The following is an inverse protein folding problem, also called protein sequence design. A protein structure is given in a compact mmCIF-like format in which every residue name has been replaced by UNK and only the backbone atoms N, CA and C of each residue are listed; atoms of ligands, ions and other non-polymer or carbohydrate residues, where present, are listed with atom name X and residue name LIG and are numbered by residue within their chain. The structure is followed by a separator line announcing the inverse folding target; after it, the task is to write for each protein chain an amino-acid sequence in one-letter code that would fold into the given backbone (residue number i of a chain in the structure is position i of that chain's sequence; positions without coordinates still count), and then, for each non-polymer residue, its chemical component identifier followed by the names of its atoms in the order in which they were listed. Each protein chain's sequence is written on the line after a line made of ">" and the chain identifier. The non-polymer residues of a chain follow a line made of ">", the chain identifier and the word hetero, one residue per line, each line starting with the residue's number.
data_IF_732546027414
#
_entry.id   IF_732546027414
#
_cell.length_a   1.000
_cell.length_b   1.000
_cell.length_c   1.000
_cell.angle_alpha   90.00
_cell.angle_beta   90.00
_cell.angle_gamma   90.00
#
_symmetry.space_group_name_H-M   'P 1'
#
loop_
_entity.id
_entity.type
_entity.pdbx_description
1 polymer ?
#
# COMPACT_ATOMS: atom_id res chain seq x y z
N UNK A 1 2.18 -5.65 -32.81
CA UNK A 1 2.40 -6.31 -31.56
C UNK A 1 1.34 -6.39 -30.74
N UNK A 2 0.94 -7.57 -30.54
CA UNK A 2 -0.53 -7.89 -29.61
C UNK A 2 -0.31 -8.17 -28.17
N UNK A 3 -0.88 -7.73 -27.44
CA UNK A 3 -0.39 -7.96 -25.81
C UNK A 3 -2.05 -8.65 -25.67
N UNK A 4 -2.36 -9.83 -25.11
CA UNK A 4 -3.63 -10.53 -24.66
C UNK A 4 -3.35 -10.24 -22.92
N UNK A 5 -4.60 -9.97 -22.48
CA UNK A 5 -4.98 -10.19 -21.02
C UNK A 5 -5.69 -11.11 -21.03
N UNK A 6 -5.57 -11.83 -19.76
CA UNK A 6 -6.09 -13.12 -19.24
C UNK A 6 -6.56 -13.35 -17.65
N UNK A 7 -8.02 -13.38 -17.57
CA UNK A 7 -8.39 -13.22 -16.45
C UNK A 7 -8.19 -15.04 -15.83
N UNK A 8 -8.34 -15.45 -14.82
CA UNK A 8 -8.20 -16.61 -14.65
C UNK A 8 -7.78 -16.99 -13.34
N UNK A 9 -8.31 -18.46 -12.23
CA UNK A 9 -8.23 -18.55 -11.12
C UNK A 9 -6.79 -18.65 -10.57
N UNK A 10 -6.17 -17.59 -9.55
CA UNK A 10 -5.15 -17.60 -9.09
C UNK A 10 -4.01 -18.44 -8.45
N UNK A 11 -4.64 -19.70 -8.45
CA UNK A 11 -3.53 -21.37 -8.67
C UNK A 11 -3.58 -21.54 -9.98
N UNK A 12 -4.35 -21.52 -10.54
CA UNK A 12 -4.65 -21.66 -12.52
C UNK A 12 -2.82 -20.70 -12.77
N UNK A 13 -2.92 -19.77 -12.36
CA UNK A 13 -1.97 -18.73 -13.38
C UNK A 13 -0.66 -18.76 -11.86
N UNK A 14 -0.82 -18.37 -11.28
CA UNK A 14 0.22 -18.76 -10.03
C UNK A 14 1.70 -19.32 -10.66
N UNK A 15 1.90 -20.48 -11.46
CA UNK A 15 3.19 -21.10 -11.68
C UNK A 15 3.93 -20.31 -13.18
N UNK A 16 2.99 -19.38 -13.73
CA UNK A 16 3.25 -18.65 -14.81
C UNK A 16 4.06 -17.44 -14.36
N UNK A 17 3.01 -16.71 -13.56
CA UNK A 17 3.34 -15.39 -12.82
C UNK A 17 4.55 -15.42 -12.07
N UNK A 18 4.67 -16.00 -10.96
CA UNK A 18 5.67 -16.58 -10.04
C UNK A 18 7.31 -16.29 -10.52
N UNK A 19 6.89 -16.69 -11.62
CA UNK A 19 8.37 -16.33 -12.66
C UNK A 19 8.73 -15.12 -12.82
N UNK A 20 7.93 -14.47 -12.77
CA UNK A 20 7.74 -13.02 -13.13
C UNK A 20 8.30 -11.38 -11.85
N UNK A 21 7.66 -12.35 -10.55
CA UNK A 21 7.38 -11.54 -9.53
C UNK A 21 8.23 -10.57 -9.27
N UNK A 22 9.37 -11.51 -9.32
CA UNK A 22 11.17 -10.87 -8.68
C UNK A 22 11.34 -9.70 -9.43
N UNK A 23 11.23 -9.64 -10.94
CA UNK A 23 11.66 -8.87 -11.81
C UNK A 23 10.87 -7.64 -12.25
N UNK A 24 9.48 -7.97 -11.54
CA UNK A 24 8.53 -6.94 -11.28
C UNK A 24 8.82 -5.98 -10.81
N UNK A 25 9.60 -6.33 -9.24
CA UNK A 25 10.05 -5.99 -8.13
C UNK A 25 10.89 -5.30 -7.67
N UNK A 26 12.00 -6.17 -8.58
CA UNK A 26 13.54 -5.91 -8.36
C UNK A 26 13.63 -6.16 -7.14
N UNK A 27 13.05 -7.62 -6.72
CA UNK A 27 13.88 -8.65 -6.25
C UNK A 27 12.92 -7.84 -4.39
N UNK A 28 12.82 -7.41 -5.01
CA UNK A 28 11.75 -6.56 -3.02
C UNK A 28 10.59 -7.53 -2.87
N UNK A 29 9.66 -8.41 -3.81
CA UNK A 29 9.14 -9.10 -4.22
C UNK A 29 8.98 -10.47 -4.56
N UNK A 30 8.76 -11.74 -4.01
CA UNK A 30 9.11 -12.69 -4.15
C UNK A 30 7.85 -13.54 -4.96
N UNK A 31 8.13 -15.12 -5.16
CA UNK A 31 6.75 -15.62 -5.70
C UNK A 31 6.01 -16.21 -4.00
N UNK A 32 7.15 -16.44 -2.96
CA UNK A 32 6.56 -16.46 -2.01
C UNK A 32 5.35 -15.38 -0.92
N UNK A 33 5.81 -14.40 -1.68
CA UNK A 33 5.06 -13.15 -1.27
C UNK A 33 3.28 -13.15 -1.81
N UNK A 34 4.03 -13.51 -2.93
CA UNK A 34 2.49 -13.48 -3.50
C UNK A 34 1.66 -14.99 -3.70
N UNK A 35 2.42 -15.88 -3.51
CA UNK A 35 1.37 -17.20 -2.82
C UNK A 35 0.78 -16.96 -1.62
N UNK A 36 1.77 -16.31 -0.54
CA UNK A 36 0.91 -16.17 0.43
C UNK A 36 -0.66 -15.21 0.39
N UNK A 37 -0.23 -13.88 -0.29
CA UNK A 37 -1.45 -13.09 -1.08
C UNK A 37 -3.01 -13.95 -1.54
N UNK A 38 -2.33 -14.97 -2.40
CA UNK A 38 -3.66 -16.14 -2.84
C UNK A 38 -4.26 -16.83 -2.20
N UNK A 39 -3.23 -17.11 -0.88
CA UNK A 39 -3.76 -18.16 0.29
C UNK A 39 -4.94 -17.58 0.80
N UNK A 40 -4.90 -15.91 1.15
CA UNK A 40 -5.86 -15.66 2.31
C UNK A 40 -6.94 -15.64 1.53
N UNK A 41 -7.98 -16.29 2.61
CA UNK A 41 -9.47 -16.53 1.81
C UNK A 41 -10.35 -15.40 1.98
N UNK A 42 -10.05 -14.80 0.69
CA UNK A 42 -11.21 -13.28 -0.21
C UNK A 42 -12.34 -14.05 -0.86
N UNK A 43 -13.26 -13.66 -0.54
CA UNK A 43 -14.71 -14.10 -1.09
C UNK A 43 -14.55 -13.82 -2.79
N UNK A 44 -14.22 -13.11 -3.05
CA UNK A 44 -14.32 -11.96 -4.32
C UNK A 44 -13.13 -11.97 -4.57
N UNK A 45 -12.40 -12.54 -5.42
CA UNK A 45 -10.86 -12.39 -6.16
C UNK A 45 -10.64 -11.99 -7.68
N UNK A 46 -10.28 -10.96 -8.10
CA UNK A 46 -10.09 -11.21 -9.58
C UNK A 46 -8.78 -11.44 -9.77
N UNK A 47 -8.00 -12.22 -10.74
CA UNK A 47 -6.09 -12.41 -11.30
C UNK A 47 -6.51 -11.91 -12.67
N UNK A 48 -5.34 -11.20 -13.06
CA UNK A 48 -5.60 -10.74 -14.36
C UNK A 48 -3.89 -11.26 -14.78
N UNK A 49 -3.72 -11.91 -16.22
CA UNK A 49 -2.39 -11.78 -16.25
C UNK A 49 -1.99 -11.59 -17.62
N UNK A 50 -1.19 -10.46 -18.06
CA UNK A 50 -0.48 -10.08 -19.55
C UNK A 50 0.42 -10.99 -20.39
N UNK A 51 0.19 -11.09 -21.15
CA UNK A 51 0.89 -11.93 -22.24
C UNK A 51 1.49 -11.21 -23.19
N UNK A 52 2.85 -11.59 -24.15
CA UNK A 52 3.11 -11.28 -25.25
C UNK A 52 4.09 -12.13 -25.31
N UNK A 53 3.37 -12.81 -26.73
CA UNK A 53 4.09 -14.01 -27.60
C UNK A 53 4.13 -15.28 -26.57
N UNK A 54 2.89 -15.54 -25.89
CA UNK A 54 2.63 -16.41 -24.56
C UNK A 54 3.62 -16.48 -23.73
N UNK A 55 4.04 -15.45 -23.43
CA UNK A 55 5.15 -15.36 -22.11
C UNK A 55 4.51 -14.10 -21.04
N UNK A 56 4.38 -14.66 -19.56
CA UNK A 56 3.71 -13.41 -18.91
C UNK A 56 4.46 -12.54 -18.93
N UNK A 57 4.16 -10.85 -18.95
CA UNK A 57 4.89 -9.81 -18.86
C UNK A 57 4.40 -9.03 -17.70
N UNK A 58 3.14 -9.27 -16.94
CA UNK A 58 3.02 -8.69 -15.83
C UNK A 58 1.49 -9.55 -15.53
N UNK A 59 1.30 -8.57 -14.49
CA UNK A 59 -0.27 -9.39 -13.58
C UNK A 59 -0.83 -8.24 -12.59
N UNK A 60 -2.01 -8.71 -11.99
CA UNK A 60 -2.88 -7.51 -11.03
C UNK A 60 -3.90 -8.50 -10.28
N UNK A 61 -3.74 -8.38 -9.12
CA UNK A 61 -4.37 -9.14 -7.93
C UNK A 61 -5.40 -8.27 -7.37
N UNK A 62 -6.56 -8.53 -7.53
CA UNK A 62 -7.78 -8.00 -6.97
C UNK A 62 -8.76 -8.34 -6.06
N UNK A 63 -9.27 -7.94 -4.87
CA UNK A 63 -10.07 -8.47 -3.91
C UNK A 63 -11.29 -7.64 -3.98
N UNK A 64 -12.22 -7.60 -3.44
CA UNK A 64 -13.61 -7.00 -2.58
C UNK A 64 -14.24 -7.93 -1.93
N UNK A 65 -13.94 -7.79 -0.42
CA UNK A 65 -14.51 -7.71 0.48
C UNK A 65 -15.45 -7.43 1.40
N UNK A 66 -15.94 -7.41 2.50
CA UNK A 66 -16.54 -6.64 3.29
C UNK A 66 -15.63 -6.58 4.63
N UNK A 67 -15.79 -5.51 4.85
CA UNK A 67 -14.81 -5.19 5.90
C UNK A 67 -15.74 -4.61 7.43
N UNK A 68 -15.68 -5.53 8.28
CA UNK A 68 -16.86 -5.72 9.26
C UNK A 68 -16.26 -4.47 10.32
N UNK A 69 -14.89 -3.94 10.37
CA UNK A 69 -14.39 -2.95 11.09
C UNK A 69 -15.28 -1.41 10.44
N UNK A 70 -15.49 -1.01 9.31
CA UNK A 70 -16.13 -0.07 8.53
C UNK A 70 -17.68 -0.13 8.18
N UNK A 71 -18.19 -1.43 8.27
CA UNK A 71 -19.52 -1.95 7.55
C UNK A 71 -19.58 -1.46 6.51
N UNK A 72 -18.47 -1.76 5.26
CA UNK A 72 -18.97 -1.69 4.15
C UNK A 72 -17.65 -2.41 2.98
N UNK A 73 -18.22 -2.32 1.96
CA UNK A 73 -17.39 -3.18 1.05
C UNK A 73 -16.51 -2.33 0.16
N UNK A 74 -15.36 -2.91 0.53
CA UNK A 74 -13.80 -2.17 -0.28
C UNK A 74 -13.56 -3.25 -1.25
N UNK A 75 -13.11 -2.93 -2.22
CA UNK A 75 -12.33 -3.49 -2.92
C UNK A 75 -11.02 -2.63 -3.17
N UNK A 76 -10.37 -3.83 -3.31
CA UNK A 76 -8.65 -3.59 -3.11
C UNK A 76 -7.81 -4.56 -4.32
N UNK A 77 -7.11 -3.66 -5.10
CA UNK A 77 -6.05 -3.70 -5.80
C UNK A 77 -4.49 -4.71 -5.18
N UNK A 78 -4.68 -5.83 -4.54
CA UNK A 78 -3.45 -5.99 -3.76
C UNK A 78 -2.16 -6.07 -4.44
N UNK A 79 -2.04 -5.89 -6.14
CA UNK A 79 -0.55 -6.05 -6.37
C UNK A 79 -0.80 -5.96 -7.98
N UNK A 80 0.00 -4.71 -8.67
CA UNK A 80 0.13 -4.74 -10.27
C UNK A 80 1.71 -4.95 -9.93
N UNK A 81 1.88 -5.71 -10.29
CA UNK A 81 3.52 -6.24 -11.71
C UNK A 81 3.54 -6.09 -13.13
N UNK A 82 4.19 -5.60 -13.32
CA UNK A 82 4.87 -4.92 -14.92
C UNK A 82 6.40 -5.46 -15.05
N UNK A 83 6.94 -6.03 -15.89
CA UNK A 83 8.02 -6.34 -16.25
C UNK A 83 8.98 -4.89 -16.56
N UNK A 84 9.65 -4.60 -16.53
CA UNK A 84 10.00 -3.11 -16.44
C UNK A 84 9.95 -2.76 -17.96
N UNK A 85 10.88 -3.37 -18.73
CA UNK A 85 10.54 -2.55 -19.93
C UNK A 85 8.80 -2.37 -20.98
N UNK A 86 7.99 -3.16 -20.26
CA UNK A 86 6.31 -2.76 -20.29
C UNK A 86 5.74 -2.07 -19.42
N UNK A 87 6.38 -0.80 -18.92
CA UNK A 87 5.53 0.11 -17.54
C UNK A 87 5.12 1.07 -18.57
N UNK A 88 5.78 1.30 -19.40
CA UNK A 88 4.94 2.30 -20.10
C UNK A 88 3.97 2.26 -21.61
N UNK A 89 3.19 0.76 -21.04
CA UNK A 89 2.69 0.45 -22.19
C UNK A 89 1.41 0.37 -21.26
N UNK A 90 -0.18 0.51 -22.20
CA UNK A 90 -1.45 1.02 -21.77
C UNK A 90 -1.93 -0.65 -21.02
N UNK A 91 -0.65 -1.14 -20.24
CA UNK A 91 -1.07 -2.77 -19.63
C UNK A 91 -1.53 -2.53 -18.20
N UNK A 92 -0.95 -1.51 -17.48
CA UNK A 92 -1.40 -1.10 -16.04
C UNK A 92 -2.87 -0.40 -16.08
N UNK A 93 -3.15 0.28 -17.52
CA UNK A 93 -4.51 1.38 -17.10
C UNK A 93 -5.46 0.00 -17.85
N UNK A 94 -5.40 -1.03 -18.53
CA UNK A 94 -6.15 -1.49 -18.68
C UNK A 94 -6.47 -2.75 -17.49
N UNK A 95 -5.57 -3.21 -16.69
CA UNK A 95 -5.86 -3.64 -15.39
C UNK A 95 -6.66 -3.07 -14.01
N UNK A 96 -6.13 -1.81 -14.28
CA UNK A 96 -6.93 -0.74 -13.31
C UNK A 96 -8.26 -0.51 -13.99
N UNK A 97 -8.63 -0.46 -15.15
CA UNK A 97 -10.31 -0.70 -15.44
C UNK A 97 -10.96 -1.60 -14.90
N UNK A 98 -10.15 -2.85 -15.44
CA UNK A 98 -10.59 -4.20 -15.19
C UNK A 98 -11.11 -4.52 -13.37
N UNK A 99 -10.29 -4.25 -13.17
CA UNK A 99 -10.73 -3.83 -11.25
C UNK A 99 -11.51 -2.86 -11.15
N UNK A 100 -11.88 -1.84 -11.52
CA UNK A 100 -13.00 -0.48 -11.26
C UNK A 100 -14.07 -1.41 -11.92
N UNK A 101 -14.13 -1.96 -13.06
CA UNK A 101 -15.39 -3.05 -13.19
C UNK A 101 -15.96 -3.95 -12.39
N UNK A 102 -14.78 -4.67 -11.75
CA UNK A 102 -15.04 -5.67 -10.70
C UNK A 102 -15.84 -4.91 -9.70
N UNK A 103 -14.96 -4.03 -9.05
CA UNK A 103 -15.51 -3.46 -7.65
C UNK A 103 -17.21 -2.98 -7.49
N UNK A 104 -17.18 -2.53 -9.21
CA UNK A 104 -18.68 -2.11 -9.29
C UNK A 104 -19.82 -3.41 -9.08
N UNK A 105 -19.01 -4.70 -10.13
CA UNK A 105 -19.82 -5.68 -10.26
C UNK A 105 -20.27 -6.30 -9.04
N UNK A 106 -19.38 -5.84 -7.86
CA UNK A 106 -19.10 -6.55 -6.76
C UNK A 106 -19.66 -5.73 -5.64
N UNK A 107 -20.68 -3.98 -6.05
CA UNK A 107 -20.75 -3.81 -4.84
C UNK A 107 -20.58 -3.15 -3.85
N UNK A 108 -18.96 -3.10 -4.80
CA UNK A 108 -18.00 -2.55 -3.44
C UNK A 108 -18.79 -0.89 -3.49
N UNK A 109 -17.54 0.45 -2.41
CA UNK A 109 -18.26 1.73 -1.99
C UNK A 109 -17.13 2.31 -2.58
N UNK A 110 -15.66 1.59 -2.28
CA UNK A 110 -14.68 1.98 -3.59
C UNK A 110 -13.71 1.15 -3.92
N UNK A 111 -12.61 1.58 -4.80
CA UNK A 111 -11.44 0.57 -5.48
C UNK A 111 -10.43 1.14 -4.09
N UNK A 112 -9.58 0.79 -3.15
CA UNK A 112 -8.07 1.26 -3.21
C UNK A 112 -6.85 0.95 -3.88
N UNK A 113 -5.55 1.16 -3.91
CA UNK A 113 -4.99 0.92 -3.98
C UNK A 113 -3.51 1.38 -2.89
N UNK A 114 -2.84 0.96 -2.49
CA UNK A 114 -1.53 0.49 -1.90
C UNK A 114 -0.41 0.70 -2.64
N UNK A 115 0.33 1.76 -3.03
CA UNK A 115 1.59 2.08 -3.57
C UNK A 115 2.94 2.35 -2.19
N UNK A 116 3.81 1.91 -2.60
CA UNK A 116 5.10 2.16 -1.61
C UNK A 116 5.69 3.33 -2.77
N UNK A 117 6.25 4.15 -2.28
CA UNK A 117 7.20 5.19 -2.91
C UNK A 117 8.59 4.91 -3.80
N UNK A 118 8.70 4.03 -3.37
CA UNK A 118 10.03 2.94 -3.77
C UNK A 118 9.60 2.88 -5.33
N UNK A 119 8.25 2.50 -5.50
CA UNK A 119 8.32 1.86 -7.20
C UNK A 119 6.95 3.32 -7.66
N UNK A 120 7.52 3.85 -7.77
CA UNK A 120 6.19 5.44 -8.23
C UNK A 120 5.65 5.31 -10.01
N UNK A 121 6.49 4.50 -10.71
CA UNK A 121 5.98 4.17 -11.94
C UNK A 121 4.24 3.76 -11.83
N UNK A 122 3.77 3.52 -11.00
CA UNK A 122 2.22 3.31 -11.24
C UNK A 122 1.82 4.61 -10.58
N UNK A 123 2.09 5.29 -10.15
CA UNK A 123 0.93 6.84 -9.46
C UNK A 123 0.58 7.49 -10.71
N UNK A 124 1.56 8.34 -11.66
CA UNK A 124 0.89 8.89 -12.91
C UNK A 124 -0.13 7.87 -12.97
N UNK A 125 -0.48 6.83 -13.79
CA UNK A 125 -1.53 6.04 -14.19
C UNK A 125 -2.93 5.90 -12.83
N UNK A 126 -2.62 6.09 -11.65
CA UNK A 126 -3.24 5.88 -10.75
C UNK A 126 -4.17 7.50 -10.79
N UNK A 127 -3.72 8.27 -11.20
CA UNK A 127 -3.97 9.46 -10.87
C UNK A 127 -4.81 9.71 -13.17
N UNK A 128 -4.09 8.93 -13.37
CA UNK A 128 -4.71 9.19 -14.66
C UNK A 128 -6.41 8.63 -14.71
N UNK A 129 -6.37 7.10 -13.84
CA UNK A 129 -7.51 6.89 -13.87
C UNK A 129 -8.18 7.35 -12.81
N UNK A 130 -8.40 8.44 -12.41
CA UNK A 130 -8.66 9.21 -11.21
C UNK A 130 -9.28 8.69 -9.66
N UNK A 131 -7.98 7.82 -9.32
CA UNK A 131 -7.72 7.75 -8.50
C UNK A 131 -7.15 8.51 -7.64
N UNK A 132 -7.75 9.21 -6.27
CA UNK A 132 -7.23 9.80 -6.02
C UNK A 132 -6.34 9.43 -4.78
N UNK A 133 -5.23 10.58 -4.29
CA UNK A 133 -4.60 10.04 -2.97
C UNK A 133 -5.24 10.25 -1.97
N UNK A 134 -5.54 9.23 -0.57
CA UNK A 134 -6.41 9.52 0.26
C UNK A 134 -5.77 9.44 1.59
N UNK A 135 -4.18 8.94 1.79
CA UNK A 135 -3.80 8.55 2.99
C UNK A 135 -2.47 8.78 2.20
N UNK A 136 -1.23 9.05 2.99
CA UNK A 136 0.34 8.83 2.84
C UNK A 136 0.39 8.36 4.16
N UNK A 137 0.94 6.99 4.65
CA UNK A 137 1.58 6.50 5.33
C UNK A 137 3.08 6.54 5.59
N UNK A 138 3.50 7.22 6.40
CA UNK A 138 5.29 6.79 6.65
C UNK A 138 5.88 6.19 7.86
N UNK A 139 6.44 4.79 7.38
CA UNK A 139 6.40 4.11 8.95
C UNK A 139 8.00 4.11 8.75
N UNK A 140 8.55 3.58 10.25
CA UNK A 140 9.96 3.98 10.87
C UNK A 140 9.87 3.35 12.28
N UNK A 141 10.93 2.56 12.04
CA UNK A 141 11.26 1.66 13.66
C UNK A 141 11.67 2.76 14.20
N UNK A 142 11.62 2.51 15.21
CA UNK A 142 12.30 3.66 16.38
C UNK A 142 12.67 3.25 17.38
N UNK A 143 14.15 3.34 17.89
CA UNK A 143 14.72 2.60 18.65
C UNK A 143 14.50 2.87 20.26
N UNK A 144 13.95 3.71 20.32
CA UNK A 144 13.60 5.16 21.71
C UNK A 144 12.55 5.69 22.20
N UNK A 145 11.83 6.43 22.68
CA UNK A 145 11.05 7.34 23.21
C UNK A 145 11.81 8.86 23.07
N UNK A 146 13.32 8.89 22.86
CA UNK A 146 13.29 10.10 22.98
C UNK A 146 13.57 10.29 21.49
N UNK A 147 13.66 9.12 20.31
CA UNK A 147 13.63 9.43 18.79
C UNK A 147 12.28 9.74 18.74
N UNK A 148 11.14 9.32 19.12
CA UNK A 148 9.96 9.71 18.80
C UNK A 148 9.53 10.51 19.59
N UNK A 149 10.11 11.23 20.17
CA UNK A 149 10.13 12.73 20.81
C UNK A 149 10.49 13.47 19.41
N UNK A 150 11.11 13.60 19.34
CA UNK A 150 12.17 14.33 18.47
C UNK A 150 11.54 13.89 17.16
N UNK A 151 10.90 12.94 16.62
CA UNK A 151 10.27 12.87 15.48
C UNK A 151 9.09 13.66 15.71
N UNK A 152 8.49 13.56 17.10
CA UNK A 152 6.57 14.14 16.99
C UNK A 152 7.22 15.88 16.91
N UNK A 153 8.04 16.10 17.95
CA UNK A 153 8.37 17.56 17.69
C UNK A 153 8.95 17.99 16.51
N UNK A 154 9.50 17.43 15.39
CA UNK A 154 10.01 17.73 14.14
C UNK A 154 8.26 17.93 13.53
N UNK A 155 7.99 17.16 13.47
CA UNK A 155 6.44 17.01 12.55
C UNK A 155 5.99 17.86 12.90
N UNK A 156 5.63 18.34 14.58
CA UNK A 156 4.38 19.74 14.59
C UNK A 156 4.67 20.88 14.26
N UNK A 157 6.12 20.84 13.99
CA UNK A 157 6.95 22.49 13.40
C UNK A 157 6.50 22.35 11.99
N UNK A 158 5.94 21.33 11.53
CA UNK A 158 5.69 21.35 10.18
C UNK A 158 3.85 21.86 9.84
N UNK A 159 3.07 22.87 10.12
CA UNK A 159 1.54 23.07 9.77
C UNK A 159 1.16 22.74 9.10
N UNK A 160 1.60 21.76 7.43
CA UNK A 160 0.98 21.42 6.62
C UNK A 160 0.98 19.98 6.48
N UNK A 161 2.02 19.11 7.75
CA UNK A 161 1.30 17.53 8.13
C UNK A 161 0.48 17.46 9.35
N UNK A 162 -0.88 16.83 8.67
CA UNK A 162 -1.68 16.54 9.86
C UNK A 162 -0.98 14.87 10.84
N UNK A 163 -0.57 15.44 12.06
CA UNK A 163 0.47 14.00 12.61
C UNK A 163 -0.17 13.65 13.38
N UNK A 164 -0.61 11.82 12.96
CA UNK A 164 -0.98 11.02 14.01
C UNK A 164 -0.47 9.62 13.55
N UNK A 165 0.38 9.81 15.33
CA UNK A 165 1.40 8.57 15.31
C UNK A 165 0.37 7.59 15.70
N UNK A 166 -0.10 6.86 14.83
CA UNK A 166 -1.59 5.68 15.67
C UNK A 166 -0.81 4.74 16.04
N UNK A 167 0.02 4.14 16.14
CA UNK A 167 -0.03 2.69 16.91
C UNK A 167 1.63 2.37 17.42
N UNK A 168 1.68 2.26 18.55
CA UNK A 168 3.35 1.23 19.22
C UNK A 168 2.60 -0.22 19.32
N UNK A 169 3.82 -0.69 18.87
CA UNK A 169 3.84 -2.00 18.99
C UNK A 169 4.43 -1.95 20.90
N UNK A 170 4.30 -2.75 21.82
CA UNK A 170 5.06 -3.32 22.46
C UNK A 170 5.18 -4.83 22.97
N UNK A 171 6.23 -5.84 22.67
CA UNK A 171 6.17 -7.41 23.39
C UNK A 171 6.22 -7.29 24.75
N UNK A 172 5.34 -7.81 24.90
CA UNK A 172 5.01 -8.51 26.44
C UNK A 172 4.84 -9.87 26.86
N UNK A 173 6.00 -10.80 27.31
CA UNK A 173 5.97 -12.42 27.42
C UNK A 173 4.78 -12.91 26.15
N UNK A 174 5.55 -12.60 24.96
CA UNK A 174 5.19 -13.21 23.74
C UNK A 174 4.10 -12.66 23.25
N UNK A 175 3.40 -11.07 23.71
CA UNK A 175 2.36 -11.07 23.14
C UNK A 175 2.58 -9.35 22.87
N UNK A 176 1.43 -9.15 21.73
CA UNK A 176 1.73 -7.62 20.99
C UNK A 176 0.36 -6.65 21.92
N UNK A 177 1.59 -5.19 22.25
CA UNK A 177 0.21 -4.49 22.83
C UNK A 177 0.23 -3.22 22.02
N UNK A 178 -0.73 -2.38 21.47
CA UNK A 178 -0.80 -1.53 20.62
C UNK A 178 -1.14 -0.05 21.50
N UNK A 179 -0.57 0.84 21.43
CA UNK A 179 -0.71 2.02 22.33
C UNK A 179 -1.44 3.22 20.97
N UNK A 180 -2.39 4.17 21.01
CA UNK A 180 -2.38 5.62 20.15
C UNK A 180 -1.33 6.86 20.43
N UNK A 181 -0.58 7.39 20.08
CA UNK A 181 0.17 8.28 20.37
C UNK A 181 -0.23 9.46 19.86
N UNK A 182 -1.18 10.62 20.15
CA UNK A 182 -1.68 12.14 19.79
C UNK A 182 -0.36 12.93 19.96
N UNK A 183 0.25 12.98 21.14
CA UNK A 183 0.95 14.06 21.96
C UNK A 183 2.14 13.37 22.13
N UNK A 184 3.07 14.01 22.78
CA UNK A 184 4.17 14.08 23.69
C UNK A 184 4.17 13.61 25.09
N UNK A 185 2.42 13.71 25.44
CA UNK A 185 2.30 13.31 26.85
C UNK A 185 1.79 11.86 26.75
N UNK A 186 1.49 11.76 25.27
CA UNK A 186 0.97 10.21 25.49
C UNK A 186 2.57 9.26 26.24
N UNK A 187 3.65 9.83 25.63
CA UNK A 187 4.93 8.76 25.76
C UNK A 187 5.59 9.32 26.79
N UNK A 188 4.80 9.97 28.01
CA UNK A 188 4.85 10.01 29.08
C UNK A 188 4.86 9.29 30.03
N UNK A 189 3.25 8.67 29.20
CA UNK A 189 2.46 8.08 30.04
C UNK A 189 2.98 5.99 29.89
N UNK A 190 3.72 6.14 29.02
CA UNK A 190 4.09 4.43 28.32
C UNK A 190 4.20 4.04 29.63
N UNK A 191 3.89 2.58 29.43
CA UNK A 191 4.13 1.48 30.78
C UNK A 191 5.72 1.40 31.18
N UNK A 192 6.11 1.36 29.81
CA UNK A 192 8.10 0.91 29.98
C UNK A 192 9.13 1.87 29.02
N UNK A 193 10.31 1.99 28.76
CA UNK A 193 11.62 2.67 28.68
C UNK A 193 12.11 1.22 27.70
N UNK A 194 11.58 0.02 27.19
CA UNK A 194 11.71 -1.23 26.54
C UNK A 194 11.82 -0.37 24.87
N UNK A 195 12.72 -1.09 23.86
CA UNK A 195 12.83 -0.97 22.94
C UNK A 195 11.44 -0.79 22.26
N UNK A 196 11.10 -0.20 21.85
CA UNK A 196 9.88 0.27 20.59
C UNK A 196 9.34 0.01 19.07
N UNK A 197 8.83 -0.61 18.73
CA UNK A 197 8.61 -1.16 17.54
C UNK A 197 7.30 0.06 16.94
N UNK A 198 7.55 0.70 16.31
CA UNK A 198 6.80 1.62 16.07
C UNK A 198 6.34 1.50 14.25
N UNK A 199 4.41 1.67 14.25
CA UNK A 199 4.01 1.41 12.91
C UNK A 199 3.77 2.93 12.82
N UNK A 200 3.80 3.66 11.41
CA UNK A 200 2.79 4.46 10.88
C UNK A 200 2.87 6.15 11.87
N UNK A 201 3.77 7.02 11.27
CA UNK A 201 4.05 8.18 11.85
C UNK A 201 3.12 9.40 11.28
N UNK A 202 2.42 9.18 10.09
CA UNK A 202 1.45 10.34 9.20
C UNK A 202 0.86 9.61 8.64
N UNK A 203 -0.37 10.64 8.85
CA UNK A 203 -1.63 9.94 7.71
C UNK A 203 -2.65 11.47 7.39
N UNK A 204 -1.88 11.92 6.72
CA UNK A 204 -2.65 13.00 6.14
C UNK A 204 -4.03 12.78 5.11
N UNK A 205 -4.74 12.79 6.00
CA UNK A 205 -6.36 13.14 5.49
C UNK A 205 -6.24 13.69 4.26
N UNK A 206 -5.77 14.81 3.45
CA UNK A 206 -5.79 15.27 2.62
C UNK A 206 -4.93 15.11 1.20
N UNK A 207 -4.78 14.12 0.45
CA UNK A 207 -3.72 14.17 -0.66
C UNK A 207 -3.91 14.61 -1.68
N UNK A 208 -5.00 16.20 -1.59
CA UNK A 208 -4.81 17.36 -2.42
C UNK A 208 -4.17 17.90 -2.69
N UNK A 209 -2.72 17.47 -2.24
CA UNK A 209 -0.94 17.70 -2.06
C UNK A 209 -0.13 17.19 -2.00
N UNK A 210 -0.15 15.98 -2.62
CA UNK A 210 0.84 14.56 -2.69
C UNK A 210 2.41 14.90 -2.64
N UNK A 211 2.44 15.78 -4.01
CA UNK A 211 3.89 16.08 -4.33
C UNK A 211 4.00 17.09 -3.03
N UNK A 212 3.50 18.34 -2.46
CA UNK A 212 3.88 18.75 -1.38
C UNK A 212 4.51 18.06 -0.37
N UNK A 213 3.59 17.57 0.48
CA UNK A 213 3.38 16.60 1.29
C UNK A 213 4.84 15.32 1.29
N UNK A 214 4.76 15.12 0.23
CA UNK A 214 6.37 14.43 0.07
C UNK A 214 7.41 14.83 0.12
N UNK A 215 7.37 16.47 -0.52
CA UNK A 215 8.46 17.01 -0.07
C UNK A 215 8.78 17.60 1.13
N UNK A 216 7.73 17.96 1.74
CA UNK A 216 7.76 18.08 3.11
C UNK A 216 7.96 16.88 4.48
N UNK A 217 7.88 15.64 3.56
CA UNK A 217 8.21 14.50 4.48
C UNK A 217 9.82 14.10 4.42
N UNK A 218 10.23 14.67 2.97
CA UNK A 218 11.95 14.74 2.83
C UNK A 218 12.49 15.86 3.47
N UNK A 219 11.89 17.08 4.19
CA UNK A 219 12.65 18.21 4.96
C UNK A 219 12.85 17.75 6.44
N UNK A 220 11.83 16.26 7.07
CA UNK A 220 11.96 15.87 8.06
C UNK A 220 13.10 15.30 8.06
N UNK A 221 14.05 15.72 9.35
CA UNK A 221 15.55 14.85 9.60
C UNK A 221 15.41 13.52 10.11
N UNK A 222 14.78 12.55 9.26
CA UNK A 222 14.64 11.17 9.46
C UNK A 222 14.48 10.41 8.28
N UNK A 223 14.94 9.27 8.28
CA UNK A 223 15.05 8.06 7.68
C UNK A 223 13.86 7.31 8.01
N UNK A 224 13.14 7.45 6.60
CA UNK A 224 11.82 6.93 6.49
C UNK A 224 12.18 4.97 6.24
N UNK A 225 11.37 4.14 6.32
CA UNK A 225 11.72 2.85 6.37
C UNK A 225 10.72 2.30 5.31
N UNK A 226 9.36 2.70 5.10
CA UNK A 226 8.63 2.68 4.02
C UNK A 226 8.05 4.19 3.64
N UNK A 227 7.26 4.59 2.65
CA UNK A 227 6.12 5.70 2.40
C UNK A 227 4.77 5.13 1.40
N UNK A 228 4.18 4.61 2.26
CA UNK A 228 3.12 4.04 1.57
C UNK A 228 2.18 5.26 1.17
N UNK A 229 1.43 4.94 0.12
CA UNK A 229 0.29 6.35 -0.30
C UNK A 229 -1.18 5.10 -0.84
N UNK A 230 -2.10 5.44 0.10
CA UNK A 230 -3.83 4.93 -0.48
C UNK A 230 -3.74 5.49 -1.77
N UNK A 231 -4.83 5.32 -2.86
CA UNK A 231 -5.17 5.89 -3.58
C UNK A 231 -6.57 5.46 -3.83
N UNK A 232 -7.81 5.82 -3.53
CA UNK A 232 -9.27 5.21 -3.75
C UNK A 232 -10.05 6.31 -4.88
N UNK A 233 -10.74 4.92 -5.41
CA UNK A 233 -11.30 5.53 -6.53
C UNK A 233 -13.09 5.36 -5.83
N UNK A 234 -13.68 6.70 -5.68
CA UNK A 234 -15.28 6.35 -5.21
C UNK A 234 -16.43 6.25 -6.54
N UNK A 235 -17.00 5.74 -6.15
CA UNK A 235 -17.44 4.86 -7.15
C UNK A 235 -19.63 6.02 -7.43
#
# INVERSE_FOLDING_TARGET
>A
MTIKIKQGNPKDLFPEVSAIVSDCFGSVWTADDLQQLIDFPHENKLFLVAYKDDKPIGYAFVVADYMDVVDTKVATVQEIGLLPEYREMEIAEEFLDRAIQFSKANQAELLEQVVSTIDQWLIPILIKKKLRPSEIKADREISSTNEAKLIISNLKKNPKLTVLMNQLFFEQNDDLESHIIESEQDLDNLPRKDPIAFGSIISVNRAEELDTILEELRKIDVEWDEIGITFDYLF
#
